data_IF_042293193557
#
_entry.id   IF_042293193557
#
_cell.length_a   1.000
_cell.length_b   1.000
_cell.length_c   1.000
_cell.angle_alpha   90.00
_cell.angle_beta   90.00
_cell.angle_gamma   90.00
#
_symmetry.space_group_name_H-M   'P 1'
#
loop_
_entity.id
_entity.type
_entity.pdbx_description
1 polymer ?
#
# COMPACT_ATOMS: atom_id res chain seq x y z
N UNK A 1 -34.46 12.15 -12.07
CA UNK A 1 -35.01 10.73 -10.24
C UNK A 1 -33.53 11.79 -9.27
N UNK A 2 -33.96 11.95 -8.56
CA UNK A 2 -33.37 13.20 -7.28
C UNK A 2 -32.32 12.46 -6.36
N UNK A 3 -31.00 13.12 -6.34
CA UNK A 3 -30.15 12.09 -5.68
C UNK A 3 -30.48 13.09 -4.06
N UNK A 4 -30.84 12.10 -3.42
CA UNK A 4 -31.13 12.34 -1.56
C UNK A 4 -29.86 12.16 -0.90
N UNK A 5 -29.38 13.18 -0.37
CA UNK A 5 -28.29 13.00 0.66
C UNK A 5 -28.71 12.43 1.62
N UNK A 6 -28.58 11.43 2.56
CA UNK A 6 -28.66 11.21 3.90
C UNK A 6 -26.86 10.28 4.35
N UNK A 7 -26.97 11.07 5.28
CA UNK A 7 -25.49 11.09 6.06
C UNK A 7 -25.74 9.51 6.77
N UNK A 8 -24.80 8.74 6.87
CA UNK A 8 -24.61 7.21 7.25
C UNK A 8 -23.36 6.62 6.70
N UNK A 9 -22.38 7.22 6.96
CA UNK A 9 -21.24 6.39 7.47
C UNK A 9 -20.85 4.88 6.68
N UNK A 10 -20.58 4.89 5.57
CA UNK A 10 -20.32 3.89 4.42
C UNK A 10 -20.06 4.10 3.07
N UNK A 11 -19.48 5.13 2.97
CA UNK A 11 -18.48 5.57 1.92
C UNK A 11 -16.98 5.34 1.62
N UNK A 12 -17.24 3.31 2.10
CA UNK A 12 -16.03 2.56 1.18
C UNK A 12 -16.16 1.38 1.18
N UNK A 13 -17.50 1.22 -0.16
CA UNK A 13 -17.94 0.08 -0.63
C UNK A 13 -17.99 0.60 -1.96
N UNK A 14 -17.15 1.64 -2.73
CA UNK A 14 -17.01 1.65 -4.16
C UNK A 14 -16.03 0.90 -4.79
N UNK A 15 -17.38 -0.08 -5.23
CA UNK A 15 -17.00 0.06 -7.16
C UNK A 15 -15.42 -0.14 -7.61
N UNK A 16 -15.60 -1.68 -8.35
CA UNK A 16 -14.27 -2.04 -9.17
C UNK A 16 -13.98 -3.34 -9.22
N UNK A 17 -14.89 -4.22 -9.22
CA UNK A 17 -14.73 -5.61 -9.65
C UNK A 17 -14.95 -5.85 -11.48
N UNK A 18 -13.83 -6.16 -11.55
CA UNK A 18 -13.22 -6.19 -12.94
C UNK A 18 -12.43 -5.41 -13.23
N UNK A 19 -11.06 -6.19 -13.18
CA UNK A 19 -10.00 -5.38 -13.34
C UNK A 19 -8.64 -5.38 -12.11
N UNK A 20 -9.24 -5.69 -11.33
CA UNK A 20 -8.16 -5.16 -9.57
C UNK A 20 -6.99 -5.97 -9.66
N UNK A 21 -6.88 -6.56 -10.70
CA UNK A 21 -5.13 -7.33 -10.28
C UNK A 21 -3.98 -6.45 -11.34
N UNK A 22 -4.29 -5.72 -12.27
CA UNK A 22 -3.40 -4.72 -12.53
C UNK A 22 -3.48 -3.64 -11.41
N UNK A 23 -4.50 -2.87 -11.52
CA UNK A 23 -4.82 -1.79 -10.31
C UNK A 23 -3.49 -2.19 -8.84
N UNK A 24 -3.79 -3.30 -8.77
CA UNK A 24 -3.45 -3.55 -7.19
C UNK A 24 -1.66 -3.19 -7.23
N UNK A 25 -1.41 -4.22 -8.65
CA UNK A 25 0.34 -3.57 -8.85
C UNK A 25 0.81 -2.86 -9.19
N UNK A 26 -0.08 -1.98 -10.00
CA UNK A 26 0.52 -0.46 -9.94
C UNK A 26 -0.19 0.57 -8.56
N UNK A 27 -0.70 0.17 -8.05
CA UNK A 27 -0.73 1.29 -6.89
C UNK A 27 0.06 0.66 -5.64
N UNK A 28 0.50 -0.39 -5.43
CA UNK A 28 1.71 -1.00 -4.76
C UNK A 28 2.80 -0.40 -5.27
N UNK A 29 3.12 -0.41 -6.44
CA UNK A 29 4.53 0.25 -7.20
C UNK A 29 4.41 2.00 -6.69
N UNK A 30 3.17 2.35 -7.45
CA UNK A 30 3.09 3.66 -7.04
C UNK A 30 3.29 4.11 -4.95
N UNK A 31 3.02 3.24 -4.45
CA UNK A 31 3.02 3.54 -2.67
C UNK A 31 4.80 3.38 -2.73
N UNK A 32 5.43 2.53 -3.17
CA UNK A 32 6.83 1.83 -3.38
C UNK A 32 7.42 3.07 -3.31
N UNK A 33 7.09 3.94 -4.51
CA UNK A 33 7.97 5.13 -5.31
C UNK A 33 7.78 6.38 -4.30
N UNK A 34 6.19 6.55 -3.75
CA UNK A 34 5.93 7.29 -2.68
C UNK A 34 7.03 7.15 -1.48
N UNK A 35 7.16 6.31 -0.77
CA UNK A 35 8.04 5.90 0.21
C UNK A 35 9.15 5.91 0.16
N UNK A 36 10.02 5.42 -1.16
CA UNK A 36 10.93 5.94 -2.09
C UNK A 36 11.28 7.69 -1.89
N UNK A 37 10.34 8.30 -1.66
CA UNK A 37 10.14 9.83 -1.91
C UNK A 37 10.37 10.31 -0.80
N UNK A 38 9.63 9.64 0.34
CA UNK A 38 9.05 9.86 1.35
C UNK A 38 10.37 9.72 2.88
N UNK A 39 11.44 8.71 2.11
CA UNK A 39 12.37 8.15 2.80
C UNK A 39 14.10 8.86 2.05
N UNK A 40 13.70 9.37 1.09
CA UNK A 40 14.88 9.82 0.79
C UNK A 40 14.91 11.23 1.23
N UNK A 41 13.86 11.72 1.27
CA UNK A 41 13.56 13.59 2.21
C UNK A 41 13.62 13.30 3.26
N UNK A 42 13.65 12.37 4.30
CA UNK A 42 14.20 12.25 5.35
C UNK A 42 15.63 11.80 5.87
N UNK A 43 16.06 13.41 5.93
CA UNK A 43 17.83 12.92 6.64
C UNK A 43 18.33 12.02 7.26
N UNK A 44 19.06 11.16 7.24
CA UNK A 44 19.94 10.76 8.38
C UNK A 44 19.18 8.97 8.67
N UNK A 45 17.90 8.68 7.28
CA UNK A 45 17.86 7.12 6.82
C UNK A 45 18.56 6.63 5.92
N UNK A 46 19.67 6.28 6.75
CA UNK A 46 20.84 5.16 6.12
C UNK A 46 19.76 4.31 5.46
N UNK A 47 19.68 3.29 4.47
CA UNK A 47 19.29 2.58 3.40
C UNK A 47 17.73 1.98 4.56
N UNK A 48 17.03 2.23 4.75
CA UNK A 48 16.18 1.15 5.30
C UNK A 48 15.77 0.49 4.43
N UNK A 49 15.87 -0.81 4.53
CA UNK A 49 15.34 -1.56 3.16
C UNK A 49 14.39 -1.46 2.60
N UNK A 50 14.13 -0.91 1.70
CA UNK A 50 12.94 -0.54 0.95
C UNK A 50 13.34 -1.48 -0.08
N UNK A 51 12.38 -2.67 0.52
CA UNK A 51 11.91 -3.63 -0.92
C UNK A 51 11.56 -3.13 -1.43
N UNK A 52 12.48 -3.73 -3.06
CA UNK A 52 12.11 -2.86 -4.41
C UNK A 52 11.14 -3.44 -5.04
N UNK A 53 9.80 -2.65 -5.15
CA UNK A 53 8.48 -3.61 -5.45
C UNK A 53 9.26 -3.51 -7.18
N UNK A 54 8.65 -5.24 -7.36
CA UNK A 54 8.85 -5.60 -8.78
C UNK A 54 7.30 -5.68 -9.28
N UNK A 55 6.94 -5.10 -9.91
CA UNK A 55 5.09 -4.96 -10.80
C UNK A 55 5.57 -6.41 -11.59
N UNK A 56 6.19 -7.07 -12.11
CA UNK A 56 5.85 -8.34 -12.71
C UNK A 56 5.92 -9.66 -12.30
N UNK A 57 6.73 -9.37 -10.62
CA UNK A 57 6.99 -10.21 -9.48
C UNK A 57 5.46 -10.27 -8.78
N UNK A 58 5.15 -8.84 -8.89
CA UNK A 58 3.31 -8.64 -8.08
C UNK A 58 2.19 -9.33 -9.17
N UNK A 59 2.55 -9.33 -10.56
CA UNK A 59 1.48 -9.70 -11.60
C UNK A 59 1.81 -11.37 -11.19
N UNK A 60 2.68 -11.92 -11.54
CA UNK A 60 3.00 -13.13 -11.28
C UNK A 60 2.22 -14.13 -10.25
N UNK A 61 2.07 -13.10 -9.11
CA UNK A 61 2.16 -14.08 -7.70
C UNK A 61 0.44 -13.25 -7.45
N UNK A 62 0.36 -12.32 -7.60
CA UNK A 62 -1.24 -11.68 -7.29
C UNK A 62 -2.29 -12.13 -7.63
N UNK A 63 -1.70 -13.24 -9.16
CA UNK A 63 -3.35 -14.19 -9.57
C UNK A 63 -3.47 -15.58 -8.34
N UNK A 64 -2.00 -15.62 -7.84
CA UNK A 64 -2.31 -16.82 -6.72
C UNK A 64 -2.74 -16.41 -5.26
N UNK A 65 -2.99 -14.88 -5.17
CA UNK A 65 -3.81 -14.40 -3.89
C UNK A 65 -5.28 -14.39 -4.00
N UNK A 66 -5.79 -14.95 -2.82
CA UNK A 66 -7.15 -14.44 -2.56
C UNK A 66 -8.36 -13.46 -2.83
N UNK A 67 -9.09 -13.39 -3.56
CA UNK A 67 -9.84 -11.71 -3.44
C UNK A 67 -9.81 -11.06 -2.14
N UNK A 68 -9.99 -11.29 -1.04
CA UNK A 68 -9.55 -10.82 0.36
C UNK A 68 -8.47 -10.31 0.45
N UNK A 69 -7.07 -11.36 0.08
CA UNK A 69 -5.81 -10.92 0.61
C UNK A 69 -5.40 -9.87 -0.68
N UNK A 70 -5.83 -9.92 -2.26
CA UNK A 70 -5.69 -8.86 -3.04
C UNK A 70 -6.14 -7.14 -2.53
N UNK A 71 -7.75 -7.62 -1.63
CA UNK A 71 -8.04 -6.06 -1.21
C UNK A 71 -7.28 -5.67 0.19
N UNK A 72 -6.70 -6.30 1.18
CA UNK A 72 -5.22 -5.94 1.60
C UNK A 72 -4.17 -5.68 1.37
N UNK A 73 -3.90 -6.11 -0.12
CA UNK A 73 -2.87 -5.78 -0.66
C UNK A 73 -2.79 -4.42 -0.86
N UNK A 74 -4.52 -4.20 -1.58
CA UNK A 74 -4.97 -2.60 -2.33
C UNK A 74 -4.85 -1.75 -0.90
N UNK A 75 -5.44 -1.99 0.30
CA UNK A 75 -5.81 -1.05 1.66
C UNK A 75 -4.39 -1.00 2.20
N UNK A 76 -2.95 -1.62 1.59
CA UNK A 76 -1.46 -1.86 2.34
C UNK A 76 -1.16 -0.29 1.28
N UNK A 77 -1.65 -0.32 0.27
CA UNK A 77 -1.08 0.54 -0.80
C UNK A 77 -1.37 1.78 -0.66
N UNK A 78 -2.74 2.04 -0.33
CA UNK A 78 -3.76 3.11 0.14
C UNK A 78 -3.07 3.52 1.08
N UNK A 79 -2.67 2.63 2.44
CA UNK A 79 -1.64 3.26 3.59
C UNK A 79 -0.77 3.68 3.47
N UNK A 80 0.20 3.04 2.75
CA UNK A 80 1.67 3.99 2.30
C UNK A 80 1.04 5.21 1.49
N UNK A 81 0.21 5.10 0.53
CA UNK A 81 -0.10 6.66 -0.05
C UNK A 81 -0.15 7.94 0.98
N UNK A 82 -0.53 7.20 2.25
CA UNK A 82 -0.80 8.57 3.33
C UNK A 82 -0.02 9.12 3.93
N UNK A 83 1.18 8.27 4.00
CA UNK A 83 2.62 8.33 4.78
C UNK A 83 2.79 9.76 4.05
N UNK A 84 2.85 10.68 5.42
CA UNK A 84 3.42 11.98 5.14
C UNK A 84 5.00 12.24 4.28
N UNK A 85 5.81 12.69 3.54
CA UNK A 85 6.62 12.76 3.30
C UNK A 85 7.58 13.63 4.86
N UNK A 86 8.90 13.40 5.39
CA UNK A 86 9.66 13.81 6.39
C UNK A 86 9.74 15.15 5.83
N UNK A 87 9.54 16.01 6.92
CA UNK A 87 10.08 17.38 6.60
C UNK A 87 11.26 17.86 7.59
N UNK A 88 11.63 16.83 8.71
CA UNK A 88 12.90 16.96 9.49
C UNK A 88 12.97 15.55 10.10
N UNK A 89 14.19 15.54 10.55
CA UNK A 89 14.65 14.10 11.45
C UNK A 89 13.83 13.81 12.36
N UNK A 90 12.77 14.60 13.38
CA UNK A 90 11.62 14.47 14.00
C UNK A 90 10.79 13.29 13.46
N UNK A 91 10.61 13.96 12.38
CA UNK A 91 9.32 13.05 11.52
C UNK A 91 9.57 11.68 11.13
N UNK A 92 11.28 11.38 11.31
CA UNK A 92 11.33 10.17 11.02
C UNK A 92 10.58 9.21 11.52
N UNK A 93 10.37 9.16 12.83
CA UNK A 93 9.80 8.04 13.94
C UNK A 93 8.44 7.47 13.26
N UNK A 94 8.00 9.20 13.58
CA UNK A 94 6.33 9.08 12.73
C UNK A 94 6.25 8.15 11.45
N UNK A 95 7.03 8.69 10.33
CA UNK A 95 7.01 8.14 8.91
C UNK A 95 7.38 6.44 9.07
N UNK A 96 8.38 6.44 9.86
CA UNK A 96 8.37 4.89 9.75
C UNK A 96 7.64 3.70 11.06
N UNK A 97 6.69 4.70 12.02
CA UNK A 97 5.70 3.79 12.55
C UNK A 97 4.41 3.83 12.09
N UNK A 98 4.89 4.68 11.02
CA UNK A 98 3.05 5.09 9.88
C UNK A 98 3.62 3.98 8.87
N UNK A 99 4.88 3.31 8.36
CA UNK A 99 5.11 2.33 7.91
C UNK A 99 5.12 0.56 8.71
N UNK A 100 5.45 0.51 9.28
CA UNK A 100 5.54 -0.48 10.26
C UNK A 100 3.72 -0.98 10.44
N UNK A 101 2.80 0.18 11.00
CA UNK A 101 1.31 -0.24 10.92
C UNK A 101 1.09 0.12 9.38
N UNK A 102 1.33 0.67 8.76
CA UNK A 102 0.85 -0.20 7.23
C UNK A 102 1.11 -1.65 7.30
N UNK A 103 2.88 -2.06 7.07
CA UNK A 103 3.16 -3.51 6.85
C UNK A 103 2.48 -4.46 8.34
N UNK A 104 1.92 -3.97 8.89
CA UNK A 104 1.42 -5.26 10.06
C UNK A 104 0.00 -5.73 9.78
N UNK A 105 -0.63 -4.47 8.07
CA UNK A 105 -1.66 -5.36 7.55
C UNK A 105 -1.23 -6.99 6.93
N UNK A 106 -0.32 -6.96 6.67
CA UNK A 106 0.14 -8.01 5.41
C UNK A 106 0.46 -9.21 6.41
N UNK A 107 0.53 -9.60 7.78
CA UNK A 107 0.66 -10.17 8.91
C UNK A 107 -0.01 -11.65 8.92
N UNK A 108 -1.32 -11.69 7.88
CA UNK A 108 -2.19 -12.39 7.45
C UNK A 108 -2.38 -12.73 6.22
N UNK A 109 -1.30 -11.89 5.18
CA UNK A 109 -1.22 -12.81 4.15
C UNK A 109 -0.71 -14.14 3.63
N UNK A 110 -1.03 -15.05 2.98
CA UNK A 110 -0.18 -16.13 2.68
C UNK A 110 1.02 -16.09 1.88
N UNK A 111 1.88 -16.59 1.79
CA UNK A 111 3.13 -17.03 1.41
C UNK A 111 3.37 -16.16 -0.49
N UNK A 112 2.59 -17.37 -0.97
CA UNK A 112 1.95 -16.94 -2.10
C UNK A 112 2.16 -14.86 -2.50
N UNK A 113 1.24 -14.74 -1.50
CA UNK A 113 0.87 -13.40 -1.69
C UNK A 113 1.65 -12.34 -1.32
N UNK A 114 2.41 -12.41 0.24
CA UNK A 114 3.88 -12.13 0.72
C UNK A 114 4.83 -11.92 -0.96
N UNK A 115 4.63 -13.31 -1.25
CA UNK A 115 5.93 -13.02 -2.72
C UNK A 115 5.92 -11.94 -4.00
N UNK A 116 3.94 -11.43 -3.41
CA UNK A 116 3.75 -10.14 -4.54
C UNK A 116 4.41 -9.04 -4.30
N UNK A 117 4.32 -8.70 -3.14
CA UNK A 117 5.42 -7.25 -2.88
C UNK A 117 6.53 -7.45 -2.12
N UNK A 118 7.22 -8.63 -1.65
CA UNK A 118 8.38 -8.37 -1.89
C UNK A 118 9.29 -8.94 -2.77
N UNK A 119 9.72 -8.35 -4.11
CA UNK A 119 10.25 -8.58 -5.07
C UNK A 119 11.56 -8.68 -4.93
#
# INVERSE_FOLDING_TARGET
MRCAMLLGLLCWLGCGGGGGSTAVCDRLGSAATHLKDVLAKCPGSGDAAITTFNASVCSMNLSKCSGSEQATLDLLAQCDQQIAACGSAADRQTAQAAVEACAARVNGLSQDCLRAISG
#
